data_IF_426447454618
#
_entry.id   IF_426447454618
#
_cell.length_a   1.000
_cell.length_b   1.000
_cell.length_c   1.000
_cell.angle_alpha   90.00
_cell.angle_beta   90.00
_cell.angle_gamma   90.00
#
_symmetry.space_group_name_H-M   'P 1'
#
loop_
_entity.id
_entity.type
_entity.pdbx_description
1 polymer ?
#
# COMPACT_ATOMS: atom_id res chain seq x y z
N UNK A 1 10.73 -3.16 10.15
CA UNK A 1 10.10 -1.79 10.52
C UNK A 1 10.26 -1.49 9.25
N UNK A 2 8.66 -0.64 8.63
CA UNK A 2 8.07 0.04 7.53
C UNK A 2 7.96 1.94 8.67
N UNK A 3 8.51 2.46 7.77
CA UNK A 3 8.57 4.17 8.54
C UNK A 3 7.38 4.82 7.12
N UNK A 4 6.52 5.36 7.97
CA UNK A 4 5.24 5.99 7.33
C UNK A 4 5.35 7.13 7.65
N UNK A 5 5.49 8.42 6.44
CA UNK A 5 5.75 9.94 6.88
C UNK A 5 4.77 10.39 6.07
N UNK A 6 3.68 11.37 5.98
CA UNK A 6 3.34 12.13 4.70
C UNK A 6 4.30 12.79 3.81
N UNK A 7 4.33 13.18 3.23
CA UNK A 7 5.00 13.93 2.01
C UNK A 7 5.57 14.77 2.56
N UNK A 8 7.03 15.11 2.65
CA UNK A 8 8.14 15.80 2.77
C UNK A 8 7.53 17.29 2.52
N UNK A 9 7.08 17.82 3.36
CA UNK A 9 6.47 19.21 3.27
C UNK A 9 7.38 20.21 3.27
N UNK A 10 8.93 19.97 3.73
CA UNK A 10 9.91 20.77 4.01
C UNK A 10 10.80 20.29 2.52
N UNK A 11 10.39 21.64 1.61
CA UNK A 11 11.53 21.02 0.46
C UNK A 11 12.77 20.89 0.53
N UNK A 12 13.53 21.60 1.67
CA UNK A 12 15.04 21.48 1.82
C UNK A 12 15.34 19.79 2.92
N UNK A 13 14.26 18.84 3.04
CA UNK A 13 14.80 17.45 3.94
C UNK A 13 15.44 16.58 2.24
N UNK A 14 16.49 16.15 3.17
CA UNK A 14 17.49 15.60 1.97
C UNK A 14 16.94 14.42 1.52
N UNK A 15 15.87 13.76 2.90
CA UNK A 15 15.63 12.18 2.85
C UNK A 15 14.92 12.34 1.31
N UNK A 16 13.98 13.26 1.68
CA UNK A 16 12.42 13.65 0.41
C UNK A 16 12.99 13.87 -0.87
N UNK A 17 14.47 14.39 -0.87
CA UNK A 17 15.10 15.13 -2.26
C UNK A 17 15.41 13.51 -2.78
N UNK A 18 15.37 12.46 -2.18
CA UNK A 18 16.21 11.27 -2.83
C UNK A 18 14.47 10.03 -3.07
N UNK A 19 13.64 10.41 -3.37
CA UNK A 19 12.50 9.80 -3.24
C UNK A 19 11.58 10.95 -3.88
N UNK A 20 10.34 10.06 -4.86
CA UNK A 20 9.33 10.74 -5.65
C UNK A 20 8.10 9.48 -5.66
N UNK A 21 7.04 9.88 -4.78
CA UNK A 21 5.76 9.47 -4.70
C UNK A 21 5.22 8.83 -6.26
N UNK A 22 4.41 8.16 -6.67
CA UNK A 22 3.72 7.42 -7.75
C UNK A 22 2.89 8.52 -8.79
N UNK A 23 2.43 9.16 -7.89
CA UNK A 23 1.58 10.56 -8.17
C UNK A 23 2.49 11.50 -8.56
N UNK A 24 4.01 11.57 -8.82
CA UNK A 24 4.86 13.09 -8.98
C UNK A 24 5.92 12.36 -10.46
N UNK A 25 5.19 10.65 -10.57
CA UNK A 25 6.05 9.98 -11.89
C UNK A 25 4.96 8.93 -12.36
N UNK A 26 3.58 10.20 -12.75
CA UNK A 26 3.05 9.42 -13.90
C UNK A 26 2.24 8.04 -13.46
N UNK A 27 1.94 8.07 -12.25
CA UNK A 27 1.55 6.79 -11.57
C UNK A 27 2.20 5.21 -11.58
N UNK A 28 3.50 5.35 -11.90
CA UNK A 28 4.97 4.40 -11.93
C UNK A 28 4.81 4.09 -10.26
N UNK A 29 4.67 2.22 -10.06
CA UNK A 29 5.55 1.73 -9.13
C UNK A 29 6.54 1.36 -9.34
N UNK A 30 7.66 1.19 -8.48
CA UNK A 30 8.85 0.11 -9.06
C UNK A 30 9.00 -0.96 -8.00
N UNK A 31 8.26 -0.54 -6.84
CA UNK A 31 8.29 -1.40 -5.80
C UNK A 31 6.87 -1.49 -4.96
N UNK A 32 6.40 -2.64 -4.37
CA UNK A 32 4.90 -2.78 -3.70
C UNK A 32 5.32 -3.76 -2.40
N UNK A 33 4.84 -3.56 -1.21
CA UNK A 33 4.94 -4.20 -0.11
C UNK A 33 3.47 -4.72 -0.07
N UNK A 34 4.41 -6.03 0.13
CA UNK A 34 2.76 -7.42 0.65
C UNK A 34 2.88 -7.52 2.38
N UNK A 35 1.84 -7.20 2.76
CA UNK A 35 1.35 -7.55 4.46
C UNK A 35 0.29 -8.22 4.61
N UNK A 36 0.81 -8.88 6.04
CA UNK A 36 0.58 -9.69 6.48
C UNK A 36 -0.83 -9.22 7.06
N UNK A 37 -2.03 -9.57 7.57
CA UNK A 37 -2.93 -8.79 8.11
C UNK A 37 -3.89 -9.55 8.83
N UNK A 38 -4.36 -10.34 9.74
CA UNK A 38 -5.32 -10.91 10.60
C UNK A 38 -6.83 -10.76 9.74
N UNK A 39 -7.59 -9.77 10.21
CA UNK A 39 -8.00 -9.45 9.04
C UNK A 39 -8.37 -8.37 7.95
N UNK A 40 -8.63 -9.08 6.74
CA UNK A 40 -8.52 -8.85 5.42
C UNK A 40 -9.74 -7.90 5.06
N UNK A 41 -11.21 -8.33 5.45
CA UNK A 41 -12.10 -8.09 5.16
C UNK A 41 -12.15 -6.34 5.84
N UNK A 42 -12.02 -6.44 7.75
CA UNK A 42 -11.88 -5.04 7.67
C UNK A 42 -10.53 -4.16 7.35
N UNK A 43 -9.74 -4.19 7.29
CA UNK A 43 -8.63 -3.56 6.60
C UNK A 43 -9.35 -3.33 5.43
N UNK A 44 -9.57 -4.04 4.45
CA UNK A 44 -10.44 -3.48 2.94
C UNK A 44 -11.46 -2.34 3.45
N UNK A 45 -12.55 -2.55 3.78
CA UNK A 45 -13.41 -1.73 3.78
C UNK A 45 -12.46 -0.34 4.89
N UNK A 46 -11.94 -0.35 5.86
CA UNK A 46 -11.40 0.67 5.99
C UNK A 46 -10.53 1.56 5.14
N UNK A 47 -9.26 1.09 4.23
CA UNK A 47 -8.75 1.41 3.03
C UNK A 47 -9.38 1.84 2.22
N UNK A 48 -11.13 1.23 1.80
CA UNK A 48 -11.61 1.79 0.45
C UNK A 48 -12.32 3.45 1.31
N UNK A 49 -12.72 3.17 2.79
CA UNK A 49 -13.39 4.27 3.02
C UNK A 49 -12.49 5.55 3.73
N UNK A 50 -11.48 5.05 3.36
CA UNK A 50 -9.89 6.36 3.99
C UNK A 50 -9.59 6.78 2.34
N UNK A 51 -10.21 6.22 1.42
CA UNK A 51 -10.02 7.03 -0.40
C UNK A 51 -8.91 5.99 -1.05
N UNK A 52 -8.29 5.01 -0.58
CA UNK A 52 -7.23 3.95 -1.11
C UNK A 52 -8.07 3.71 -2.40
N UNK A 53 -7.24 3.30 -3.61
CA UNK A 53 -7.82 3.12 -4.77
C UNK A 53 -7.84 1.90 -4.54
N UNK A 54 -8.81 1.03 -4.56
CA UNK A 54 -8.92 -0.49 -5.06
C UNK A 54 -8.41 -1.20 -6.13
N UNK A 55 -7.19 -1.68 -6.64
CA UNK A 55 -6.78 -1.94 -8.14
C UNK A 55 -6.78 -3.39 -8.34
N UNK A 56 -7.09 -4.14 -7.47
CA UNK A 56 -7.07 -5.68 -7.46
C UNK A 56 -8.27 -5.74 -6.06
N UNK A 57 -9.72 -6.22 -6.27
CA UNK A 57 -10.85 -6.25 -5.08
C UNK A 57 -10.07 -7.75 -4.10
N UNK A 58 -10.79 -7.79 -3.43
CA UNK A 58 -10.70 -8.87 -2.13
C UNK A 58 -10.72 -9.85 -2.82
N UNK A 59 -10.55 -11.12 -2.04
CA UNK A 59 -10.79 -12.63 -2.93
C UNK A 59 -9.98 -13.51 -2.23
N UNK A 60 -10.35 -14.87 -2.55
CA UNK A 60 -10.15 -15.31 -1.47
C UNK A 60 -8.68 -16.78 -2.87
N UNK A 61 -7.92 -16.58 -2.30
CA UNK A 61 -6.25 -16.41 -3.28
C UNK A 61 -5.30 -17.20 -2.22
N UNK A 62 -4.49 -18.79 -3.32
CA UNK A 62 -3.60 -19.26 -2.39
C UNK A 62 -3.78 -19.77 -1.21
N UNK A 63 -4.62 -20.29 -0.75
CA UNK A 63 -5.15 -20.75 0.62
C UNK A 63 -5.24 -19.65 1.74
N UNK A 64 -6.02 -18.00 1.36
CA UNK A 64 -5.75 -16.76 2.08
C UNK A 64 -6.79 -16.61 1.18
N UNK A 65 -6.78 -14.98 2.18
CA UNK A 65 -7.57 -13.79 1.36
C UNK A 65 -6.73 -12.31 1.29
N UNK A 66 -6.81 -11.78 -0.06
CA UNK A 66 -6.27 -10.98 0.35
C UNK A 66 -6.40 -9.18 -0.99
N UNK A 67 -5.85 -8.52 -0.71
CA UNK A 67 -6.27 -7.25 -1.81
C UNK A 67 -5.15 -6.47 -2.16
N UNK A 68 -5.07 -5.91 -3.33
CA UNK A 68 -4.49 -4.71 -4.06
C UNK A 68 -5.04 -3.46 -3.85
N UNK A 69 -4.07 -2.21 -3.06
CA UNK A 69 -4.82 -0.76 -3.50
C UNK A 69 -3.66 0.01 -3.73
N UNK A 70 -3.90 1.38 -4.59
CA UNK A 70 -2.60 2.62 -4.29
C UNK A 70 -3.44 3.52 -2.95
N UNK A 71 -2.78 3.84 -1.44
CA UNK A 71 -2.35 5.22 -0.99
C UNK A 71 -2.92 5.83 -1.86
N UNK A 72 -3.09 6.89 -0.67
CA UNK A 72 -3.12 8.54 -1.24
C UNK A 72 -2.29 9.41 -1.61
N UNK A 73 -1.01 8.30 -1.97
CA UNK A 73 0.32 9.37 -2.77
C UNK A 73 0.52 8.38 -3.64
N UNK A 74 -0.31 7.24 -4.31
CA UNK A 74 -0.35 6.36 -5.24
C UNK A 74 0.69 4.87 -5.05
N UNK A 75 1.09 5.04 -3.80
CA UNK A 75 1.78 3.82 -3.49
C UNK A 75 1.49 3.02 -3.42
N UNK A 76 1.92 0.99 -4.45
CA UNK A 76 0.83 -0.10 -4.56
C UNK A 76 1.05 -0.55 -3.56
N UNK A 77 0.06 -1.14 -2.87
CA UNK A 77 0.25 -2.06 -1.47
C UNK A 77 -1.04 -3.00 -1.72
N UNK A 78 0.13 -4.97 -0.97
CA UNK A 78 -1.11 -5.72 -1.62
C UNK A 78 -0.63 -6.36 0.07
N UNK A 79 -2.31 -6.44 0.60
CA UNK A 79 -2.84 -7.11 2.14
C UNK A 79 -3.26 -8.37 1.85
N UNK A 80 -3.18 -9.25 3.35
CA UNK A 80 -3.94 -10.64 2.45
C UNK A 80 -2.93 -11.18 4.04
N UNK A 81 -3.64 -12.53 3.98
CA UNK A 81 -3.56 -13.70 4.89
C UNK A 81 -2.61 -14.32 4.99
N UNK A 82 -2.03 -14.64 3.67
CA UNK A 82 -1.26 -15.86 3.74
C UNK A 82 0.30 -15.63 4.26
N UNK A 83 0.60 -16.15 4.89
CA UNK A 83 2.07 -16.47 5.57
C UNK A 83 2.72 -17.42 4.93
N UNK A 84 3.78 -17.25 3.77
CA UNK A 84 4.66 -18.12 3.17
C UNK A 84 5.23 -18.59 4.03
N UNK A 85 5.83 -18.64 5.09
CA UNK A 85 6.70 -19.38 6.37
C UNK A 85 5.57 -19.99 6.90
N UNK A 86 4.39 -20.48 7.00
CA UNK A 86 3.57 -21.37 7.73
C UNK A 86 3.28 -22.47 7.04
#
# INVERSE_FOLDING_TARGET
>A
MIMLGDYHRDADDPFGQLHKSPLQLDGYNTASVYMIVEDVDNHYEKARAAGAEIVLDIVDEHGGRGYTCKDLEGHLWSFGSADPWE
#
